data_IF_676549289261
#
_entry.id   IF_676549289261
#
_cell.length_a   1.000
_cell.length_b   1.000
_cell.length_c   1.000
_cell.angle_alpha   90.00
_cell.angle_beta   90.00
_cell.angle_gamma   90.00
#
_symmetry.space_group_name_H-M   'P 1'
#
loop_
_entity.id
_entity.type
_entity.pdbx_description
1 polymer ?
#
# COMPACT_ATOMS: atom_id res chain seq x y z
N UNK A 1 7.76 22.08 -1.93
CA UNK A 1 7.62 20.51 -2.04
C UNK A 1 6.31 20.13 -1.30
N UNK A 2 5.23 19.69 -2.27
CA UNK A 2 4.28 19.01 -1.67
C UNK A 2 4.91 17.56 -0.88
N UNK A 3 4.72 17.75 0.48
CA UNK A 3 4.57 16.34 1.16
C UNK A 3 3.42 15.20 0.31
N UNK A 4 4.08 14.42 0.03
CA UNK A 4 3.18 13.58 -0.50
C UNK A 4 3.96 12.24 0.04
N UNK A 5 2.75 11.90 0.54
CA UNK A 5 2.83 10.10 1.22
C UNK A 5 2.00 9.31 0.39
N UNK A 6 2.60 8.23 0.11
CA UNK A 6 2.06 6.64 -0.67
C UNK A 6 1.44 5.76 0.44
N UNK A 7 0.47 5.30 0.35
CA UNK A 7 -0.29 4.37 0.93
C UNK A 7 -0.29 2.85 0.21
N UNK A 8 -0.47 1.86 0.49
CA UNK A 8 -0.37 0.90 -0.35
C UNK A 8 -1.58 0.02 0.50
N UNK A 9 -2.99 -0.41 0.20
CA UNK A 9 -3.60 -1.21 0.89
C UNK A 9 -3.92 -2.37 -0.50
N UNK A 10 -4.38 -3.78 0.75
CA UNK A 10 -4.62 -4.60 -0.23
C UNK A 10 -6.13 -4.88 -0.24
N UNK A 11 -6.78 -5.31 -1.55
CA UNK A 11 -7.90 -5.50 -1.40
C UNK A 11 -8.76 -7.00 -1.40
N UNK A 12 -9.96 -7.12 -0.91
CA UNK A 12 -9.91 -8.82 -1.03
C UNK A 12 -10.85 -8.73 -2.91
N UNK A 13 -11.86 -10.02 -3.35
CA UNK A 13 -12.11 -10.25 -4.32
C UNK A 13 -12.94 -9.28 -4.89
N UNK A 14 -14.00 -8.68 -3.67
CA UNK A 14 -15.12 -7.99 -3.55
C UNK A 14 -14.56 -6.38 -3.56
N UNK A 15 -13.48 -5.90 -4.04
CA UNK A 15 -13.03 -4.52 -3.44
C UNK A 15 -12.61 -4.49 -2.23
N UNK A 16 -13.17 -4.83 -1.33
CA UNK A 16 -13.23 -4.30 -0.26
C UNK A 16 -11.52 -4.21 0.34
N UNK A 17 -11.40 -3.01 1.07
CA UNK A 17 -9.98 -2.48 1.98
C UNK A 17 -9.58 -3.84 2.97
N UNK A 18 -8.53 -4.86 2.74
CA UNK A 18 -8.07 -5.61 3.85
C UNK A 18 -6.65 -4.65 4.04
N UNK A 19 -6.46 -5.34 5.69
CA UNK A 19 -4.89 -5.02 6.32
C UNK A 19 -4.11 -5.61 5.66
N UNK A 20 -2.80 -5.21 4.99
CA UNK A 20 -1.41 -6.10 4.80
C UNK A 20 -0.60 -5.97 6.09
N UNK A 21 -1.83 -6.93 7.38
CA UNK A 21 -0.86 -7.22 8.50
C UNK A 21 0.60 -7.63 8.01
N UNK A 22 0.25 -9.19 7.40
CA UNK A 22 1.44 -9.71 7.25
C UNK A 22 2.61 -9.32 6.27
N UNK A 23 2.44 -7.88 5.79
CA UNK A 23 3.31 -6.96 5.76
C UNK A 23 3.85 -5.60 6.41
N UNK A 24 2.82 -5.46 7.34
CA UNK A 24 3.29 -4.57 8.05
C UNK A 24 4.32 -5.41 9.27
N UNK A 25 5.36 -4.15 9.41
CA UNK A 25 6.33 -4.12 10.56
C UNK A 25 6.04 -4.34 11.86
N UNK A 26 4.49 -3.78 11.93
CA UNK A 26 4.07 -3.28 13.26
C UNK A 26 2.63 -3.91 13.10
N UNK A 27 2.07 -4.47 13.92
CA UNK A 27 0.88 -5.38 14.74
C UNK A 27 -0.13 -3.70 14.49
N UNK A 28 -0.01 -2.84 15.07
CA UNK A 28 -0.50 -2.04 15.55
C UNK A 28 -1.19 -0.96 14.23
N UNK A 29 -0.23 -0.74 13.39
CA UNK A 29 -0.60 -0.15 11.81
C UNK A 29 -0.79 -1.37 10.59
N UNK A 30 -2.11 -1.68 10.09
CA UNK A 30 -1.99 -2.48 9.59
C UNK A 30 -1.67 -1.50 7.99
N UNK A 31 -1.56 -0.31 7.94
CA UNK A 31 -1.35 0.47 6.84
C UNK A 31 0.33 0.62 6.33
N UNK A 32 0.60 0.62 4.83
CA UNK A 32 2.15 0.47 4.56
C UNK A 32 1.77 1.73 4.00
N UNK A 33 2.66 2.65 4.57
CA UNK A 33 2.88 4.15 3.85
C UNK A 33 4.44 4.38 3.49
N UNK A 34 4.72 5.25 2.65
CA UNK A 34 5.97 5.36 1.43
C UNK A 34 5.92 7.45 1.73
N UNK A 35 7.17 7.92 2.11
CA UNK A 35 7.31 8.86 1.69
C UNK A 35 8.09 9.25 0.52
N UNK A 36 8.30 8.18 -0.30
CA UNK A 36 9.20 8.56 -1.72
C UNK A 36 8.21 7.38 -3.06
N UNK A 37 7.75 8.09 -3.95
CA UNK A 37 7.04 7.37 -4.56
C UNK A 37 7.84 6.23 -5.28
N UNK A 38 9.27 5.84 -5.50
CA UNK A 38 10.15 5.21 -6.39
C UNK A 38 9.68 3.80 -5.00
N UNK A 39 10.34 3.71 -4.12
CA UNK A 39 10.01 2.99 -2.83
C UNK A 39 8.46 2.36 -2.78
N UNK A 40 7.11 3.21 -3.05
CA UNK A 40 5.98 2.88 -2.92
C UNK A 40 5.54 2.02 -4.12
N UNK A 41 6.16 2.32 -5.26
CA UNK A 41 6.00 1.49 -6.73
C UNK A 41 6.54 0.39 -6.89
N UNK A 42 7.78 -0.13 -6.27
CA UNK A 42 8.72 -0.94 -5.48
C UNK A 42 8.31 -2.19 -5.25
N UNK A 43 7.64 -1.46 -3.82
CA UNK A 43 7.22 -2.30 -3.06
C UNK A 43 5.69 -2.51 -3.37
N UNK A 44 4.89 -1.78 -4.23
CA UNK A 44 3.72 -1.97 -5.20
C UNK A 44 3.73 -3.63 -6.04
N UNK A 45 5.08 -3.64 -6.68
CA UNK A 45 5.25 -4.42 -7.81
C UNK A 45 5.07 -5.69 -7.14
N UNK A 46 6.29 -5.50 -6.25
CA UNK A 46 6.82 -6.97 -5.36
C UNK A 46 5.26 -7.69 -4.97
N UNK A 47 4.20 -6.70 -4.33
CA UNK A 47 3.27 -7.38 -3.36
C UNK A 47 2.20 -7.58 -4.53
N UNK A 48 1.78 -7.14 -5.58
CA UNK A 48 1.61 -7.25 -6.67
C UNK A 48 1.33 -8.90 -7.22
N UNK A 49 2.79 -9.39 -7.47
CA UNK A 49 3.58 -10.20 -7.88
C UNK A 49 2.93 -11.36 -6.78
N UNK A 50 2.93 -11.20 -5.70
CA UNK A 50 2.83 -12.22 -4.74
C UNK A 50 1.41 -12.16 -4.27
N UNK A 51 0.41 -11.54 -4.50
CA UNK A 51 -0.81 -11.40 -4.59
C UNK A 51 -1.34 -11.68 -5.20
N UNK A 52 -2.76 -11.82 -5.86
CA UNK A 52 -3.38 -12.12 -6.98
C UNK A 52 -3.59 -10.79 -7.45
N UNK A 53 -3.71 -10.68 -9.14
CA UNK A 53 -3.35 -9.72 -9.77
C UNK A 53 -5.16 -8.77 -9.12
N UNK A 54 -5.00 -7.85 -8.82
CA UNK A 54 -6.07 -6.88 -8.43
C UNK A 54 -5.96 -6.87 -6.84
N UNK A 55 -5.71 -7.25 -6.42
CA UNK A 55 -5.58 -7.56 -4.64
C UNK A 55 -4.81 -6.29 -4.15
N UNK A 56 -4.13 -5.16 -5.12
CA UNK A 56 -3.62 -4.15 -4.14
C UNK A 56 -3.59 -3.05 -5.11
N UNK A 57 -3.95 -1.90 -4.36
CA UNK A 57 -4.12 -0.49 -4.75
C UNK A 57 -3.07 0.18 -3.74
N UNK A 58 -2.45 1.51 -4.74
CA UNK A 58 -1.35 2.57 -4.60
C UNK A 58 -2.56 3.83 -4.39
N UNK A 59 -2.49 4.23 -3.41
CA UNK A 59 -3.06 5.45 -3.31
C UNK A 59 -2.11 6.70 -2.89
N UNK A 60 -1.99 7.85 -2.93
CA UNK A 60 -1.36 9.13 -2.75
C UNK A 60 -2.10 9.92 -2.28
N UNK A 61 -1.58 10.10 -0.75
CA UNK A 61 -2.14 11.23 0.23
C UNK A 61 -1.33 12.41 0.16
N UNK A 62 -1.70 13.80 -0.32
CA UNK A 62 -1.58 14.78 -0.39
C UNK A 62 -1.59 15.42 1.42
N UNK A 63 -0.46 15.36 2.04
CA UNK A 63 -0.61 16.49 3.23
C UNK A 63 -1.49 18.17 2.87
N UNK A 64 -2.37 18.65 3.34
CA UNK A 64 -2.81 19.56 3.03
C UNK A 64 -2.34 20.37 3.85
#
# INVERSE_FOLDING_TARGET
>A
MENEKYMIVAVDREGNEIGLESYAAHSDTPEIMFDCKQQARMFYDKVKAELFPHSVKLLTIKKT
#
